data_IF_288226275881
#
_entry.id   IF_288226275881
#
_cell.length_a   1.000
_cell.length_b   1.000
_cell.length_c   1.000
_cell.angle_alpha   90.00
_cell.angle_beta   90.00
_cell.angle_gamma   90.00
#
_symmetry.space_group_name_H-M   'P 1'
#
loop_
_entity.id
_entity.type
_entity.pdbx_description
1 polymer ?
#
# COMPACT_ATOMS: atom_id res chain seq x y z
N UNK A 1 -4.02 14.86 16.85
CA UNK A 1 -5.49 14.41 16.59
C UNK A 1 -5.34 14.00 15.09
N UNK A 2 -4.76 13.47 14.47
CA UNK A 2 -5.01 13.32 13.26
C UNK A 2 -6.53 12.32 12.89
N UNK A 3 -7.41 12.87 11.91
CA UNK A 3 -8.37 12.24 11.28
C UNK A 3 -7.97 11.97 10.29
N UNK A 4 -6.85 10.38 9.76
CA UNK A 4 -6.88 9.69 8.62
C UNK A 4 -7.15 8.88 9.15
N UNK A 5 -8.06 7.59 8.68
CA UNK A 5 -8.67 6.40 9.07
C UNK A 5 -7.59 5.33 9.41
N UNK A 6 -6.45 5.61 8.72
CA UNK A 6 -5.04 4.55 9.24
C UNK A 6 -4.15 5.17 10.14
N UNK A 7 -4.55 6.22 10.41
CA UNK A 7 -3.66 7.15 11.59
C UNK A 7 -4.75 6.46 12.70
N UNK A 8 -5.85 6.33 13.08
CA UNK A 8 -6.86 5.84 13.83
C UNK A 8 -6.58 4.93 14.50
N UNK A 9 -6.67 4.22 12.97
CA UNK A 9 -6.85 2.55 12.86
C UNK A 9 -5.53 2.02 13.66
N UNK A 10 -4.31 2.50 13.26
CA UNK A 10 -3.41 1.83 14.27
C UNK A 10 -2.58 2.33 15.56
N UNK A 11 -3.21 3.03 16.16
CA UNK A 11 -3.01 4.19 17.48
C UNK A 11 -4.11 2.96 17.77
N UNK A 12 -5.53 2.59 17.73
CA UNK A 12 -6.49 1.77 18.17
C UNK A 12 -5.93 0.56 18.42
N UNK A 13 -5.27 0.05 17.53
CA UNK A 13 -4.94 -0.98 17.20
C UNK A 13 -3.58 -1.60 18.09
N UNK A 14 -2.67 -0.48 18.45
CA UNK A 14 -1.32 -0.31 19.47
C UNK A 14 -2.30 -0.18 20.91
N UNK A 15 -3.43 0.33 20.91
CA UNK A 15 -3.88 0.47 22.64
C UNK A 15 -4.29 -1.20 22.50
N UNK A 16 -5.09 -1.57 21.62
CA UNK A 16 -5.61 -2.93 21.65
C UNK A 16 -4.12 -3.85 22.10
N UNK A 17 -3.65 -3.97 21.31
CA UNK A 17 -1.99 -4.54 21.59
C UNK A 17 -1.13 -4.81 22.78
N UNK A 18 -1.30 -3.04 23.49
CA UNK A 18 -1.24 -2.84 24.85
C UNK A 18 -1.88 -4.00 26.17
N UNK A 19 -2.89 -3.63 25.82
CA UNK A 19 -4.25 -4.52 26.78
C UNK A 19 -4.27 -5.86 26.87
N UNK A 20 -3.49 -6.32 25.55
CA UNK A 20 -3.70 -7.85 25.46
C UNK A 20 -2.22 -8.29 26.16
N UNK A 21 -0.87 -7.72 25.89
CA UNK A 21 0.03 -8.29 26.67
C UNK A 21 -0.02 -7.62 27.91
N UNK A 22 -0.24 -6.12 28.67
CA UNK A 22 -0.31 -6.19 29.89
C UNK A 22 -1.67 -7.49 30.41
N UNK A 23 -2.22 -7.86 30.10
CA UNK A 23 -3.54 -8.64 30.62
C UNK A 23 -2.55 -10.00 30.45
N UNK A 24 -1.96 -10.46 29.75
CA UNK A 24 -1.34 -12.02 30.13
C UNK A 24 0.35 -12.08 31.00
N UNK A 25 0.47 -11.15 30.53
CA UNK A 25 1.79 -10.86 31.05
C UNK A 25 1.42 -10.48 32.88
N UNK A 26 0.18 -10.13 33.54
CA UNK A 26 -0.66 -10.06 34.85
C UNK A 26 -0.70 -12.12 35.20
N UNK A 27 -0.72 -12.27 34.18
CA UNK A 27 -1.29 -13.92 34.55
C UNK A 27 0.02 -15.00 33.98
N UNK A 28 1.06 -14.05 33.71
CA UNK A 28 2.57 -14.83 33.74
C UNK A 28 2.60 -15.77 32.51
N UNK A 29 1.27 -15.56 31.51
CA UNK A 29 0.82 -16.08 30.15
C UNK A 29 1.94 -15.52 29.12
N UNK A 30 2.80 -15.70 29.14
CA UNK A 30 4.61 -15.32 28.50
C UNK A 30 3.98 -15.71 26.74
N UNK A 31 3.43 -16.50 26.35
CA UNK A 31 3.00 -17.15 25.09
C UNK A 31 2.04 -16.56 24.28
N UNK A 32 0.49 -16.26 25.09
CA UNK A 32 -0.39 -15.25 24.84
C UNK A 32 -0.12 -13.89 24.82
N UNK A 33 0.98 -13.44 25.90
CA UNK A 33 1.66 -11.87 25.58
C UNK A 33 2.34 -11.66 24.27
N UNK A 34 3.08 -12.67 23.83
CA UNK A 34 3.54 -12.34 22.95
C UNK A 34 2.94 -12.63 21.08
N UNK A 35 1.94 -13.35 21.52
CA UNK A 35 1.56 -13.73 20.06
C UNK A 35 0.23 -12.26 19.23
N UNK A 36 -0.11 -11.43 19.68
CA UNK A 36 -0.40 -10.34 19.11
C UNK A 36 0.13 -9.41 18.58
N UNK A 37 2.30 -9.54 18.99
CA UNK A 37 3.09 -8.65 18.53
C UNK A 37 3.40 -9.08 17.06
N UNK A 38 3.30 -10.31 16.34
CA UNK A 38 3.54 -10.89 14.88
C UNK A 38 2.12 -10.24 14.26
N UNK A 39 0.91 -10.21 14.76
CA UNK A 39 -0.35 -9.12 13.80
C UNK A 39 0.06 -7.96 13.66
N UNK A 40 0.75 -6.99 14.52
CA UNK A 40 0.90 -5.56 14.83
C UNK A 40 1.39 -4.85 13.90
N UNK A 41 2.56 -5.86 14.13
CA UNK A 41 4.30 -5.28 13.08
C UNK A 41 3.63 -5.67 11.41
N UNK A 42 2.82 -6.98 11.32
CA UNK A 42 2.41 -7.06 9.90
C UNK A 42 1.17 -5.40 9.56
N UNK A 43 0.48 -5.33 10.85
CA UNK A 43 -0.42 -4.08 10.17
C UNK A 43 0.31 -2.69 10.34
N UNK A 44 1.34 -2.94 10.72
CA UNK A 44 2.07 -1.67 10.97
C UNK A 44 3.14 -1.56 9.37
N UNK A 45 3.18 -2.56 9.16
CA UNK A 45 4.59 -2.54 8.43
C UNK A 45 3.55 -2.17 6.81
N UNK A 46 2.98 -3.64 6.85
CA UNK A 46 2.26 -4.20 5.32
C UNK A 46 0.60 -3.11 4.92
N UNK A 47 0.81 -2.55 5.85
CA UNK A 47 -1.12 -2.03 5.90
C UNK A 47 -0.86 -0.71 6.22
N UNK A 48 -0.37 -0.02 7.21
CA UNK A 48 -0.14 1.68 8.36
C UNK A 48 0.98 1.60 6.63
N UNK A 49 2.60 1.37 7.28
CA UNK A 49 3.28 2.35 6.35
C UNK A 49 3.57 2.16 5.19
N UNK A 50 2.93 1.15 4.45
CA UNK A 50 2.77 0.97 2.67
C UNK A 50 1.80 1.97 2.01
N UNK A 51 0.39 1.94 2.75
CA UNK A 51 -0.10 2.52 2.69
C UNK A 51 0.01 4.12 2.72
N UNK A 52 0.65 4.76 3.55
CA UNK A 52 0.76 5.78 4.04
C UNK A 52 2.18 6.74 3.16
N UNK A 53 2.69 5.61 2.29
CA UNK A 53 4.02 6.19 1.89
C UNK A 53 4.10 7.60 1.25
N UNK A 54 2.77 7.35 0.07
CA UNK A 54 2.31 8.88 -0.11
C UNK A 54 2.23 10.10 0.47
N UNK A 55 2.10 9.66 1.49
CA UNK A 55 2.24 10.78 3.17
C UNK A 55 3.28 11.43 3.38
N UNK A 56 4.25 10.31 3.49
CA UNK A 56 5.64 10.18 3.84
C UNK A 56 6.24 11.65 2.79
N UNK A 57 6.25 10.77 1.51
CA UNK A 57 7.03 11.61 0.54
C UNK A 57 6.49 12.95 -0.15
N UNK A 58 5.46 13.71 0.24
CA UNK A 58 4.62 14.68 -0.13
C UNK A 58 5.88 15.66 0.10
N UNK A 59 6.48 16.55 -1.22
CA UNK A 59 7.58 17.75 -1.00
C UNK A 59 6.71 18.49 -0.21
N UNK A 60 5.65 18.99 -0.33
CA UNK A 60 4.70 20.25 0.73
C UNK A 60 5.05 19.79 2.17
N UNK A 61 5.36 20.45 3.23
CA UNK A 61 5.16 20.16 4.15
C UNK A 61 3.41 20.92 4.91
N UNK A 62 2.57 19.75 4.28
CA UNK A 62 1.43 19.77 4.94
C UNK A 62 1.09 19.43 5.95
N UNK A 63 0.03 19.70 6.82
CA UNK A 63 -0.32 19.17 8.04
C UNK A 63 -0.91 17.05 8.46
N UNK A 64 -1.59 16.94 7.08
CA UNK A 64 -1.11 15.56 6.91
C UNK A 64 0.00 14.81 6.89
N UNK A 65 1.38 15.28 6.30
CA UNK A 65 2.26 14.66 6.38
C UNK A 65 2.99 15.08 8.18
N UNK A 66 2.93 15.61 8.48
CA UNK A 66 3.10 15.92 10.29
C UNK A 66 2.20 15.25 10.79
N UNK A 67 0.67 14.90 10.86
CA UNK A 67 0.27 13.89 11.54
C UNK A 67 0.59 12.92 11.01
N UNK A 68 0.99 12.06 9.77
CA UNK A 68 1.61 11.10 9.78
C UNK A 68 2.91 10.66 10.71
N UNK A 69 3.64 11.52 10.23
CA UNK A 69 5.05 11.45 11.63
C UNK A 69 4.90 11.61 12.67
N UNK A 70 3.83 12.37 12.98
CA UNK A 70 3.48 11.80 14.94
C UNK A 70 2.91 10.79 15.11
N UNK A 71 2.15 10.18 14.02
CA UNK A 71 1.86 8.93 14.61
C UNK A 71 2.40 7.63 14.51
N UNK A 72 3.43 7.89 13.20
CA UNK A 72 4.42 6.71 13.55
C UNK A 72 4.98 6.99 14.49
N UNK A 73 5.72 8.05 14.62
CA UNK A 73 6.66 7.95 15.88
C UNK A 73 6.07 7.85 17.10
N UNK A 74 4.97 7.87 17.15
CA UNK A 74 3.76 7.48 19.10
C UNK A 74 3.86 5.91 18.72
N UNK A 75 3.80 5.52 17.70
CA UNK A 75 3.39 3.81 17.49
C UNK A 75 4.84 3.63 17.78
N UNK A 76 5.91 3.72 17.20
CA UNK A 76 7.15 3.30 17.11
C UNK A 76 8.05 3.22 18.78
N UNK A 77 7.90 4.26 19.21
CA UNK A 77 8.02 4.62 21.01
C UNK A 77 7.20 3.85 21.65
N UNK A 78 6.20 3.99 21.57
CA UNK A 78 4.82 3.25 22.43
C UNK A 78 5.33 1.72 22.30
N UNK A 79 5.65 1.15 20.83
CA UNK A 79 5.80 -0.05 20.41
C UNK A 79 6.64 -0.42 21.52
N UNK A 80 8.49 0.11 21.24
CA UNK A 80 9.66 0.06 21.82
C UNK A 80 9.25 -0.59 23.10
N UNK A 81 8.35 0.79 24.01
CA UNK A 81 8.09 0.19 25.50
C UNK A 81 7.66 -1.11 25.40
N UNK A 82 6.63 -1.43 24.49
CA UNK A 82 5.71 -2.50 24.95
C UNK A 82 7.20 -3.93 24.70
N UNK A 83 7.59 -3.90 23.49
CA UNK A 83 8.54 -4.99 23.24
C UNK A 83 9.82 -5.04 24.06
N UNK A 84 10.13 -4.25 24.95
CA UNK A 84 11.35 -4.08 25.86
C UNK A 84 11.71 -4.82 26.80
N UNK A 85 10.63 -5.80 27.53
CA UNK A 85 10.52 -7.51 27.86
C UNK A 85 10.68 -8.07 27.39
N UNK A 86 10.66 -8.23 26.13
CA UNK A 86 10.96 -9.89 25.43
C UNK A 86 11.90 -9.21 24.09
N UNK A 87 12.49 -8.10 23.91
CA UNK A 87 13.41 -8.09 22.80
C UNK A 87 14.30 -6.97 22.86
N UNK A 88 14.89 -6.95 24.22
CA UNK A 88 15.09 -5.57 25.04
C UNK A 88 15.64 -4.91 23.76
N UNK A 89 17.15 -5.72 23.20
CA UNK A 89 18.38 -4.94 22.09
C UNK A 89 17.55 -4.23 21.06
N UNK A 90 16.88 -4.78 20.55
CA UNK A 90 15.75 -4.02 19.08
C UNK A 90 14.63 -2.62 19.66
N UNK A 91 14.38 -3.53 21.04
CA UNK A 91 13.64 -2.03 21.64
C UNK A 91 14.46 -0.95 21.89
N UNK A 92 15.87 -1.05 22.75
CA UNK A 92 16.77 -0.36 22.67
C UNK A 92 17.38 0.50 21.67
N UNK A 93 17.11 -0.14 20.36
CA UNK A 93 17.70 0.77 19.13
C UNK A 93 16.83 1.29 18.68
N UNK A 94 15.50 0.70 18.48
CA UNK A 94 14.62 1.78 17.95
C UNK A 94 14.52 3.18 18.51
N UNK A 95 13.96 2.56 20.22
CA UNK A 95 13.68 3.88 20.95
C UNK A 95 14.84 4.96 21.06
N UNK A 96 16.09 4.76 21.18
CA UNK A 96 16.95 5.94 21.03
C UNK A 96 17.68 5.90 20.11
N UNK A 97 17.00 6.07 18.62
CA UNK A 97 17.08 6.36 17.40
C UNK A 97 15.75 7.48 16.82
N UNK A 98 14.84 7.02 18.29
CA UNK A 98 13.53 8.04 17.74
C UNK A 98 13.44 9.46 19.02
N UNK A 99 14.23 8.89 20.27
CA UNK A 99 14.11 10.16 21.08
C UNK A 99 15.02 10.61 21.19
N UNK A 100 15.38 11.25 22.32
CA UNK A 100 16.87 11.64 23.07
C UNK A 100 17.07 11.19 24.62
N UNK A 101 16.10 10.59 24.88
CA UNK A 101 15.85 9.66 25.72
C UNK A 101 17.38 8.85 26.35
N UNK A 102 17.57 8.20 27.76
CA UNK A 102 18.56 7.48 27.90
C UNK A 102 18.08 6.00 27.63
N UNK A 103 17.09 5.32 27.65
CA UNK A 103 17.60 4.06 27.39
C UNK A 103 15.72 3.28 27.49
N UNK A 104 15.11 2.94 27.27
CA UNK A 104 13.67 2.33 26.69
C UNK A 104 13.39 1.41 28.21
N UNK A 105 14.52 0.83 29.10
CA UNK A 105 13.94 0.22 29.88
C UNK A 105 14.31 0.91 31.76
N UNK A 106 14.71 1.92 31.44
CA UNK A 106 14.14 3.21 32.24
C UNK A 106 13.13 4.36 32.04
N UNK A 107 12.19 3.25 31.52
CA UNK A 107 10.98 3.84 31.12
C UNK A 107 9.73 3.05 31.71
N UNK A 108 8.68 3.52 32.15
CA UNK A 108 7.46 2.96 32.76
C UNK A 108 6.71 1.84 31.56
N UNK A 109 6.37 0.59 31.39
CA UNK A 109 5.65 -0.25 30.62
C UNK A 109 4.63 0.89 30.19
N UNK A 110 3.80 1.04 29.24
CA UNK A 110 3.11 1.95 28.60
C UNK A 110 1.23 1.66 28.79
N UNK A 111 0.84 2.37 29.23
CA UNK A 111 -0.31 2.84 29.27
C UNK A 111 -1.11 2.57 28.27
N UNK A 112 -2.20 1.62 28.27
CA UNK A 112 -3.46 1.51 26.95
C UNK A 112 -4.82 2.86 27.66
N UNK A 113 -5.51 3.24 26.91
CA UNK A 113 -6.58 4.23 26.63
C UNK A 113 -7.53 3.52 26.60
N UNK A 114 -8.70 2.73 26.76
CA UNK A 114 -9.98 1.81 25.92
C UNK A 114 -10.44 3.08 25.29
N UNK A 115 -10.86 4.43 25.47
CA UNK A 115 -11.18 5.92 24.60
C UNK A 115 -10.54 5.85 23.05
N UNK A 116 -9.40 5.10 23.48
CA UNK A 116 -8.58 5.21 21.73
C UNK A 116 -8.61 3.50 21.15
N UNK A 117 -9.49 2.75 21.81
CA UNK A 117 -9.48 1.54 21.15
C UNK A 117 -11.04 1.55 20.10
N UNK A 118 -10.92 1.94 19.05
CA UNK A 118 -12.10 1.80 18.21
C UNK A 118 -12.33 0.17 18.00
N UNK A 119 -13.21 -0.81 18.57
CA UNK A 119 -12.75 -2.66 18.04
C UNK A 119 -14.08 -2.30 16.77
N UNK A 120 -15.12 -1.82 16.96
CA UNK A 120 -15.71 -1.88 15.42
C UNK A 120 -14.31 -1.18 13.98
N UNK A 121 -13.96 -0.54 14.37
CA UNK A 121 -12.97 -0.12 12.86
C UNK A 121 -11.85 -1.15 12.83
N UNK A 122 -11.07 -1.63 14.44
CA UNK A 122 -10.29 -2.83 14.20
C UNK A 122 -10.77 -4.04 13.46
N UNK A 123 -12.00 -4.33 14.12
CA UNK A 123 -12.97 -5.69 13.19
C UNK A 123 -13.36 -4.77 11.66
N UNK A 124 -13.35 -3.89 10.96
CA UNK A 124 -14.26 -3.69 9.55
C UNK A 124 -12.90 -3.63 9.08
N UNK A 125 -12.10 -3.12 9.85
CA UNK A 125 -10.06 -3.11 9.13
C UNK A 125 -9.86 -4.25 9.04
N UNK A 126 -9.96 -5.07 9.72
CA UNK A 126 -9.37 -7.07 9.95
C UNK A 126 -10.13 -7.51 8.71
N UNK A 127 -11.80 -7.40 8.28
CA UNK A 127 -12.38 -8.05 7.93
C UNK A 127 -11.66 -7.45 6.09
N UNK A 128 -11.65 -6.46 6.20
CA UNK A 128 -11.42 -5.52 5.12
C UNK A 128 -10.16 -6.66 4.30
N UNK A 129 -8.88 -6.10 5.13
CA UNK A 129 -8.04 -7.03 4.54
C UNK A 129 -8.01 -8.20 4.41
N UNK A 130 -8.49 -9.51 5.29
CA UNK A 130 -9.01 -10.55 5.01
C UNK A 130 -9.45 -10.60 3.68
N UNK A 131 -10.51 -9.91 3.48
CA UNK A 131 -11.09 -9.90 2.09
C UNK A 131 -9.81 -9.51 0.71
N UNK A 132 -9.28 -8.33 1.07
CA UNK A 132 -8.43 -8.33 0.20
C UNK A 132 -7.12 -9.55 -0.02
N UNK A 133 -6.85 -9.70 1.08
CA UNK A 133 -5.76 -11.25 0.53
C UNK A 133 -6.17 -12.35 -0.08
N UNK A 134 -7.88 -12.06 0.55
CA UNK A 134 -8.48 -13.70 -0.23
C UNK A 134 -8.61 -12.98 -1.94
N UNK A 135 -8.90 -11.76 -2.35
CA UNK A 135 -9.11 -11.78 -3.27
C UNK A 135 -8.07 -11.74 -4.49
N UNK A 136 -6.86 -11.07 -4.04
CA UNK A 136 -5.43 -11.09 -4.03
C UNK A 136 -4.69 -13.08 -4.17
N UNK A 137 -5.11 -13.54 -3.56
CA UNK A 137 -4.93 -15.09 -3.71
C UNK A 137 -5.60 -15.55 -4.99
N UNK A 138 -6.84 -15.04 -5.06
CA UNK A 138 -7.84 -15.36 -6.48
C UNK A 138 -7.13 -14.69 -7.50
N UNK A 139 -6.73 -13.76 -7.34
CA UNK A 139 -6.05 -13.23 -9.05
C UNK A 139 -4.40 -13.98 -8.97
N UNK A 140 -4.17 -14.49 -8.12
CA UNK A 140 -2.74 -15.43 -8.16
C UNK A 140 -3.76 -16.67 -9.34
N UNK A 141 -4.23 -17.82 -8.65
CA UNK A 141 -4.84 -18.07 -9.45
C UNK A 141 -5.26 -18.63 -10.27
N UNK A 142 -6.17 -17.29 -11.02
CA UNK A 142 -6.38 -17.64 -11.85
C UNK A 142 -4.97 -16.39 -13.33
N UNK A 143 -4.02 -16.16 -12.54
CA UNK A 143 -2.75 -15.51 -13.24
C UNK A 143 -3.11 -14.54 -13.90
N UNK A 144 -4.09 -13.35 -13.25
CA UNK A 144 -4.12 -12.21 -13.59
C UNK A 144 -3.20 -11.28 -12.36
N UNK A 145 -2.70 -10.06 -13.13
CA UNK A 145 -1.38 -10.00 -12.22
C UNK A 145 -1.84 -8.15 -11.80
N UNK A 146 -1.86 -8.46 -11.02
CA UNK A 146 -2.17 -7.02 -10.24
C UNK A 146 -2.64 -5.80 -11.00
N UNK A 147 -1.65 -5.27 -11.80
CA UNK A 147 -2.11 -4.22 -12.51
C UNK A 147 -3.21 -3.85 -13.67
N UNK A 148 -3.58 -5.22 -13.86
CA UNK A 148 -4.24 -5.49 -15.02
C UNK A 148 -6.07 -5.33 -14.11
N UNK A 149 -6.89 -4.06 -14.41
CA UNK A 149 -7.36 -3.72 -13.77
C UNK A 149 -9.03 -4.53 -13.82
N UNK A 150 -9.93 -5.18 -13.12
CA UNK A 150 -10.98 -5.77 -13.19
C UNK A 150 -12.10 -4.59 -13.30
N UNK A 151 -13.31 -5.39 -13.93
CA UNK A 151 -14.51 -4.39 -13.58
C UNK A 151 -14.71 -4.44 -12.28
N UNK A 152 -14.76 -5.25 -11.37
CA UNK A 152 -15.94 -5.36 -10.29
C UNK A 152 -15.16 -6.76 -9.55
N UNK A 153 -15.49 -6.56 -8.43
CA UNK A 153 -15.16 -7.42 -7.13
C UNK A 153 -16.74 -7.74 -6.48
N UNK A 154 -17.38 -8.89 -6.14
CA UNK A 154 -18.43 -8.78 -5.57
C UNK A 154 -18.03 -9.79 -4.13
N UNK A 155 -18.51 -8.89 -3.20
CA UNK A 155 -17.90 -9.58 -1.62
C UNK A 155 -19.31 -10.08 -1.09
N UNK A 156 -18.89 -10.56 -0.29
CA UNK A 156 -20.39 -11.68 0.33
C UNK A 156 -20.99 -10.48 1.33
N UNK A 157 -20.24 -9.68 2.27
CA UNK A 157 -20.51 -9.17 3.18
C UNK A 157 -20.04 -7.02 3.30
N UNK A 158 -21.41 -6.63 3.82
CA UNK A 158 -21.41 -5.22 3.43
C UNK A 158 -20.32 -4.61 4.29
N UNK A 159 -19.24 -3.83 3.52
CA UNK A 159 -18.67 -2.40 4.36
C UNK A 159 -19.28 -1.52 4.29
N UNK A 160 -19.46 -0.42 4.89
CA UNK A 160 -20.61 0.38 5.39
C UNK A 160 -19.02 1.42 4.64
N UNK A 161 -18.05 2.17 5.40
CA UNK A 161 -17.04 3.10 5.26
C UNK A 161 -16.44 2.87 3.93
N UNK A 162 -16.62 4.51 3.92
CA UNK A 162 -16.30 4.67 2.12
C UNK A 162 -14.76 4.09 1.86
N UNK A 163 -14.05 4.86 3.07
CA UNK A 163 -12.36 4.68 3.06
C UNK A 163 -12.02 3.68 2.98
N UNK A 164 -12.46 2.78 3.70
CA UNK A 164 -12.35 1.14 3.63
C UNK A 164 -12.54 0.41 2.61
N UNK A 165 -13.57 0.95 1.66
CA UNK A 165 -14.19 0.43 0.13
C UNK A 165 -12.87 0.97 -1.04
N UNK A 166 -12.16 2.06 -0.52
CA UNK A 166 -11.66 2.51 -1.51
C UNK A 166 -9.89 2.00 -1.37
N UNK A 167 -9.73 1.94 -0.26
CA UNK A 167 -8.82 0.83 -0.01
C UNK A 167 -8.72 -0.51 -0.54
N UNK A 168 -9.92 -0.94 -0.57
CA UNK A 168 -10.21 -2.51 -1.26
C UNK A 168 -10.19 -2.11 -2.91
N UNK A 169 -10.86 -1.29 -3.24
CA UNK A 169 -10.66 -0.78 -4.93
C UNK A 169 -9.45 -0.95 -5.07
N UNK A 170 -8.25 -0.20 -4.67
CA UNK A 170 -6.96 0.31 -4.67
C UNK A 170 -6.28 -1.16 -4.51
N UNK A 171 -6.26 -1.94 -3.47
CA UNK A 171 -5.79 -3.15 -3.26
C UNK A 171 -5.66 -3.95 -4.34
N UNK A 172 -7.03 -4.25 -5.02
CA UNK A 172 -7.70 -5.09 -5.26
C UNK A 172 -7.64 -4.74 -7.04
N UNK A 173 -7.10 -3.41 -7.39
CA UNK A 173 -7.25 -2.92 -8.74
C UNK A 173 -8.25 -3.53 -9.16
N UNK A 174 -9.81 -2.69 -8.59
CA UNK A 174 -11.08 -2.96 -9.94
C UNK A 174 -11.44 -1.34 -9.36
N UNK A 175 -12.92 -1.50 -10.30
CA UNK A 175 -13.15 -0.26 -10.77
C UNK A 175 -14.81 -0.43 -9.25
N UNK A 176 -15.11 -1.44 -9.27
CA UNK A 176 -16.48 -1.49 -8.93
C UNK A 176 -16.41 -2.80 -7.46
N UNK A 177 -17.53 -2.11 -6.64
CA UNK A 177 -17.72 -3.51 -5.51
C UNK A 177 -19.29 -3.52 -5.56
N UNK A 178 -19.59 -4.97 -5.79
CA UNK A 178 -20.80 -5.46 -6.23
C UNK A 178 -21.10 -6.21 -4.52
N UNK A 179 -22.38 -6.16 -3.54
CA UNK A 179 -22.34 -6.91 -2.69
C UNK A 179 -23.40 -8.11 -3.17
N UNK A 180 -23.33 -9.31 -2.48
CA UNK A 180 -24.07 -10.53 -2.98
C UNK A 180 -24.54 -11.01 -1.70
N UNK A 181 -25.34 -11.38 -0.80
CA UNK A 181 -25.38 -12.17 0.09
C UNK A 181 -25.55 -13.58 -0.07
N UNK A 182 -25.97 -13.82 -0.96
CA UNK A 182 -26.11 -15.26 -1.51
C UNK A 182 -24.98 -15.82 -1.89
N UNK A 183 -23.75 -15.15 -2.49
CA UNK A 183 -22.72 -16.30 -2.47
C UNK A 183 -22.52 -17.24 -1.05
N UNK A 184 -21.46 -18.38 -2.29
CA UNK A 184 -20.76 -19.01 -0.58
C UNK A 184 -19.50 -18.40 -0.01
N UNK A 185 -18.79 -17.68 -1.39
CA UNK A 185 -17.38 -17.55 -1.20
C UNK A 185 -17.05 -15.67 -0.50
N UNK A 186 -16.27 -15.80 0.25
CA UNK A 186 -16.14 -14.33 1.04
C UNK A 186 -16.44 -12.99 -0.24
N UNK A 187 -15.75 -13.41 -1.33
CA UNK A 187 -15.22 -12.77 -2.48
C UNK A 187 -15.36 -13.64 -3.87
N UNK A 188 -15.69 -12.82 -4.87
CA UNK A 188 -15.46 -13.68 -6.17
C UNK A 188 -14.92 -11.95 -7.17
N UNK A 189 -13.90 -12.26 -8.11
CA UNK A 189 -13.32 -11.37 -8.62
C UNK A 189 -14.30 -12.01 -10.33
N UNK A 190 -14.79 -10.52 -10.83
CA UNK A 190 -14.96 -10.56 -12.31
C UNK A 190 -13.74 -10.74 -13.26
N UNK A 191 -13.40 -11.40 -13.94
CA UNK A 191 -12.46 -12.09 -14.02
C UNK A 191 -12.65 -12.23 -15.88
N UNK A 192 -14.05 -11.42 -16.45
CA UNK A 192 -13.71 -11.07 -17.81
C UNK A 192 -13.40 -9.70 -17.81
N UNK A 193 -12.03 -9.99 -18.48
CA UNK A 193 -11.24 -8.41 -18.80
C UNK A 193 -11.45 -7.99 -20.61
N UNK A 194 -12.59 -6.97 -20.62
CA UNK A 194 -12.93 -6.29 -21.73
C UNK A 194 -11.69 -5.93 -22.84
N UNK A 195 -11.72 -5.48 -23.56
CA UNK A 195 -10.60 -5.02 -24.68
C UNK A 195 -9.78 -3.66 -23.71
N UNK A 196 -11.29 -3.16 -23.09
CA UNK A 196 -10.91 -1.42 -22.79
C UNK A 196 -9.86 -2.01 -21.38
N UNK A 197 -10.47 -2.62 -20.70
CA UNK A 197 -9.20 -3.11 -19.34
C UNK A 197 -8.39 -3.76 -19.73
N UNK A 198 -8.19 -4.90 -20.98
CA UNK A 198 -6.89 -4.90 -21.00
C UNK A 198 -5.70 -4.32 -21.77
N UNK A 199 -6.48 -2.96 -22.42
CA UNK A 199 -5.73 -2.02 -22.89
C UNK A 199 -5.51 -0.82 -21.70
N UNK A 200 -6.33 -0.58 -20.29
CA UNK A 200 -5.48 -0.20 -19.14
C UNK A 200 -4.47 -0.81 -18.63
N UNK A 201 -4.46 -2.09 -18.66
CA UNK A 201 -3.56 -2.89 -18.01
C UNK A 201 -1.71 -2.85 -18.95
N UNK A 202 -2.31 -3.01 -20.36
CA UNK A 202 -1.33 -2.40 -21.02
C UNK A 202 -0.31 -1.37 -20.55
N UNK A 203 -1.15 -0.46 -20.37
CA UNK A 203 -1.06 1.16 -20.47
C UNK A 203 0.34 0.81 -18.86
N UNK A 204 -0.66 0.85 -18.00
CA UNK A 204 -0.12 0.44 -16.54
C UNK A 204 1.51 -0.39 -16.68
N UNK A 205 1.59 -1.47 -17.38
CA UNK A 205 2.92 -2.02 -17.44
C UNK A 205 3.72 -1.27 -18.32
N UNK A 206 3.21 -0.44 -19.44
CA UNK A 206 4.46 0.64 -19.81
C UNK A 206 4.93 1.56 -18.77
N UNK A 207 3.95 2.18 -17.88
CA UNK A 207 4.03 3.57 -17.22
C UNK A 207 5.27 2.69 -16.53
N UNK A 208 5.30 1.29 -15.76
CA UNK A 208 5.86 1.00 -15.06
C UNK A 208 7.50 0.55 -15.58
N UNK A 209 7.26 0.33 -17.03
CA UNK A 209 8.75 0.25 -17.64
C UNK A 209 9.77 1.15 -17.39
N UNK A 210 8.39 2.37 -18.34
CA UNK A 210 9.38 3.61 -18.11
C UNK A 210 9.78 4.03 -17.01
N UNK A 211 8.73 3.92 -15.87
CA UNK A 211 9.65 4.38 -15.06
C UNK A 211 10.99 3.48 -14.48
N UNK A 212 10.90 2.31 -14.84
CA UNK A 212 12.17 1.63 -14.19
C UNK A 212 13.36 2.12 -15.52
N UNK A 213 12.95 2.29 -16.61
CA UNK A 213 13.90 3.19 -17.23
C UNK A 213 14.48 4.24 -16.90
N UNK A 214 13.96 5.44 -16.42
CA UNK A 214 14.25 6.56 -15.68
C UNK A 214 15.06 6.44 -14.66
N UNK A 215 14.79 5.90 -14.26
CA UNK A 215 15.94 5.17 -12.98
C UNK A 215 17.27 4.89 -13.13
N UNK A 216 16.88 3.79 -14.36
CA UNK A 216 18.01 3.23 -14.87
C UNK A 216 18.69 3.95 -15.74
N UNK A 217 18.57 5.20 -16.17
CA UNK A 217 19.22 6.22 -16.96
C UNK A 217 19.48 7.77 -15.96
N UNK A 218 19.68 6.94 -14.79
CA UNK A 218 19.78 8.20 -13.41
C UNK A 218 18.97 9.97 -13.55
N UNK A 219 17.67 9.61 -14.23
CA UNK A 219 17.01 10.89 -14.07
C UNK A 219 16.51 10.95 -12.31
N UNK A 220 16.40 12.36 -12.27
CA UNK A 220 15.93 12.89 -10.79
C UNK A 220 14.56 12.79 -11.14
N UNK A 221 13.65 13.17 -9.84
CA UNK A 221 12.06 12.79 -9.78
C UNK A 221 11.01 13.67 -10.35
N UNK A 222 11.76 14.63 -10.51
CA UNK A 222 11.11 15.53 -11.59
C UNK A 222 11.08 15.92 -12.98
N UNK A 223 12.13 15.02 -13.37
CA UNK A 223 12.87 15.77 -14.83
C UNK A 223 11.73 15.04 -15.82
N UNK A 224 11.40 15.41 -17.06
CA UNK A 224 10.40 15.69 -17.53
C UNK A 224 11.51 15.22 -18.92
N UNK A 225 10.76 14.44 -19.71
CA UNK A 225 11.34 13.87 -20.45
C UNK A 225 10.76 13.66 -22.32
N UNK A 226 10.89 12.98 -23.18
CA UNK A 226 10.52 12.84 -24.36
C UNK A 226 10.22 11.15 -24.28
N UNK A 227 9.11 10.77 -24.82
CA UNK A 227 8.99 9.18 -25.06
C UNK A 227 8.50 8.70 -26.56
N UNK A 228 9.29 8.31 -27.13
CA UNK A 228 9.37 7.65 -28.11
C UNK A 228 8.82 6.12 -28.68
N UNK A 229 8.10 5.65 -28.91
CA UNK A 229 7.33 4.29 -29.38
C UNK A 229 7.19 3.71 -30.28
N UNK A 230 7.98 2.23 -30.99
CA UNK A 230 7.05 1.54 -31.95
C UNK A 230 6.50 0.22 -31.06
N UNK A 231 5.77 -0.11 -32.41
CA UNK A 231 4.63 -1.33 -31.82
C UNK A 231 3.14 -0.91 -31.86
N UNK A 232 2.37 -1.48 -31.36
CA UNK A 232 0.88 -1.10 -31.49
C UNK A 232 0.46 0.36 -31.02
N UNK A 233 -0.06 0.62 -31.67
CA UNK A 233 -0.85 2.09 -31.15
C UNK A 233 -1.94 2.49 -30.03
N UNK A 234 -2.63 1.18 -30.46
CA UNK A 234 -4.23 1.12 -29.98
C UNK A 234 -4.64 1.74 -28.08
N UNK A 235 -2.94 1.65 -27.37
CA UNK A 235 -2.79 1.58 -26.28
C UNK A 235 -2.88 3.29 -25.84
N UNK A 236 -1.53 3.53 -26.61
CA UNK A 236 -0.47 4.88 -26.62
C UNK A 236 -1.72 6.18 -27.15
N UNK A 237 -3.00 5.43 -28.16
CA UNK A 237 -3.77 6.49 -28.30
C UNK A 237 -5.01 6.42 -27.12
N UNK A 238 -5.28 5.34 -27.05
CA UNK A 238 -6.29 5.73 -25.78
C UNK A 238 -5.77 6.07 -24.16
N UNK A 239 -4.76 5.90 -23.87
CA UNK A 239 -4.25 6.49 -22.57
C UNK A 239 -2.71 6.91 -22.41
N UNK A 240 -2.21 7.64 -24.00
CA UNK A 240 -1.45 8.33 -23.87
C UNK A 240 -1.50 9.59 -22.58
N UNK A 241 -2.38 10.14 -22.50
CA UNK A 241 -2.41 11.31 -21.26
C UNK A 241 -2.03 10.52 -19.81
N UNK A 242 -2.91 9.33 -19.59
CA UNK A 242 -2.46 8.50 -18.56
C UNK A 242 -1.02 8.31 -18.23
N UNK A 243 -0.15 7.65 -19.83
CA UNK A 243 1.03 7.11 -19.60
C UNK A 243 1.89 8.85 -19.20
N UNK A 244 1.92 9.88 -20.30
CA UNK A 244 2.61 10.66 -20.17
C UNK A 244 2.47 11.29 -19.23
N UNK A 245 0.99 12.19 -17.91
CA UNK A 245 0.71 11.87 -16.70
C UNK A 245 1.81 11.17 -15.89
N UNK A 246 1.75 10.05 -15.77
CA UNK A 246 2.52 9.51 -14.64
C UNK A 246 3.87 9.31 -14.80
N UNK A 247 4.71 9.63 -16.36
CA UNK A 247 5.79 9.63 -16.27
C UNK A 247 6.49 10.76 -16.83
N UNK A 248 5.76 12.18 -16.34
CA UNK A 248 6.31 13.14 -16.75
C UNK A 248 6.69 13.94 -17.97
N UNK A 249 6.07 13.03 -18.89
CA UNK A 249 6.20 13.16 -20.33
C UNK A 249 5.44 14.47 -21.01
N UNK A 250 7.20 15.32 -21.73
CA UNK A 250 6.53 16.00 -22.51
C UNK A 250 5.97 15.69 -24.17
N UNK A 251 6.38 14.44 -24.30
CA UNK A 251 6.25 14.19 -25.61
C UNK A 251 6.13 13.22 -25.61
N UNK A 252 4.76 12.66 -26.10
CA UNK A 252 4.90 10.91 -26.56
C UNK A 252 4.67 10.71 -28.29
N UNK A 253 5.15 10.37 -28.78
CA UNK A 253 5.62 10.37 -30.10
C UNK A 253 5.94 8.91 -30.78
N UNK A 254 5.19 8.38 -31.94
CA UNK A 254 5.64 7.17 -32.69
C UNK A 254 6.33 7.32 -33.47
N UNK A 255 7.30 6.40 -33.45
CA UNK A 255 8.67 6.98 -33.75
C UNK A 255 10.00 5.70 -33.59
N UNK A 256 10.78 5.99 -33.95
CA UNK A 256 12.23 5.50 -33.79
C UNK A 256 13.05 6.70 -33.43
N UNK A 257 13.89 6.38 -32.44
CA UNK A 257 14.49 7.92 -32.21
C UNK A 257 15.91 7.81 -32.43
N UNK A 258 16.72 8.30 -32.91
CA UNK A 258 18.21 8.54 -33.49
C UNK A 258 18.92 8.43 -32.11
N UNK A 259 18.91 9.26 -31.37
CA UNK A 259 19.57 9.92 -29.95
C UNK A 259 18.63 9.88 -29.09
N UNK A 260 18.69 8.60 -28.70
CA UNK A 260 18.22 8.76 -26.85
C UNK A 260 19.26 8.20 -25.56
N UNK A 261 18.66 8.24 -24.66
CA UNK A 261 19.35 8.15 -23.27
C UNK A 261 19.53 6.85 -23.17
N UNK A 262 18.25 5.82 -23.29
CA UNK A 262 18.14 4.29 -23.12
C UNK A 262 17.02 4.24 -24.24
N UNK A 263 17.31 2.71 -24.71
CA UNK A 263 16.35 1.82 -25.07
C UNK A 263 15.71 0.59 -24.39
N UNK A 264 14.85 -0.04 -24.51
CA UNK A 264 14.30 -1.33 -24.05
C UNK A 264 13.03 -1.73 -24.78
N UNK A 265 13.52 -2.64 -25.17
CA UNK A 265 12.30 -3.73 -26.05
C UNK A 265 11.14 -4.40 -25.03
N UNK A 266 10.52 -4.64 -24.96
CA UNK A 266 9.42 -5.28 -24.00
C UNK A 266 8.10 -6.56 -25.03
N UNK A 267 7.93 -7.43 -24.59
CA UNK A 267 6.45 -8.28 -24.85
C UNK A 267 5.73 -8.12 -23.99
N UNK A 268 4.66 -7.32 -24.15
CA UNK A 268 3.19 -7.77 -23.34
C UNK A 268 2.37 -7.96 -23.85
N UNK A 269 1.11 -9.32 -23.53
CA UNK A 269 0.39 -9.53 -24.10
C UNK A 269 0.45 -10.50 -25.50
N UNK A 270 2.17 -10.52 -25.88
CA UNK A 270 2.15 -10.95 -27.30
C UNK A 270 2.54 -10.13 -28.63
N UNK A 271 2.39 -8.48 -27.78
CA UNK A 271 3.06 -7.47 -28.66
C UNK A 271 4.39 -7.03 -28.24
N UNK A 272 4.86 -6.78 -29.20
CA UNK A 272 6.39 -6.04 -29.07
C UNK A 272 5.97 -4.56 -29.28
N UNK A 273 6.68 -4.04 -28.35
CA UNK A 273 7.28 -2.59 -28.24
C UNK A 273 8.17 -2.43 -27.60
N UNK A 274 8.71 -1.17 -28.85
CA UNK A 274 10.20 -1.19 -28.32
C UNK A 274 9.78 0.56 -28.14
N UNK A 275 10.92 0.37 -26.61
CA UNK A 275 10.57 2.60 -26.14
C UNK A 275 11.80 2.91 -26.09
N UNK A 276 11.94 3.80 -26.21
CA UNK A 276 12.78 5.44 -26.15
C UNK A 276 12.77 6.59 -25.46
N UNK A 277 13.53 6.68 -24.23
CA UNK A 277 13.45 7.69 -23.53
C UNK A 277 14.39 8.81 -23.84
N UNK A 278 14.50 10.22 -23.89
CA UNK A 278 15.05 10.98 -23.77
C UNK A 278 15.03 12.24 -22.77
N UNK A 279 16.02 12.92 -22.27
CA UNK A 279 15.39 13.99 -21.39
C UNK A 279 15.95 15.66 -21.95
#
# INVERSE_FOLDING_TARGET
>A
NSKNLLDIWIVSELHKLIKEVEVNMQKYDLVKATKPFEFFVDNLSNWYIRRSRKRFWKSENDDDKNNAYETLHYTLVTLSKTIAPFVPFIAEEIYKNLTKDESVHLTDFPLFDEKMIDEKLNIEMKRTRDIISEGLQQRTLNKIKVRQPLKAVTIKDKIEDVELKDIMREELNVKDILISETQEENIKLDTNITPDLKLEGIARELVRVIQQMRKEAGYEVDNRISIFYTGAKEVFVKFGDLIAKETLANELSFGELVTFDLQKEILIDGNKYVLFIKK
#
